data_IF_550060405938
#
_entry.id   IF_550060405938
#
_cell.length_a   1.000
_cell.length_b   1.000
_cell.length_c   1.000
_cell.angle_alpha   90.00
_cell.angle_beta   90.00
_cell.angle_gamma   90.00
#
_symmetry.space_group_name_H-M   'P 1'
#
loop_
_entity.id
_entity.type
_entity.pdbx_description
1 polymer ?
#
# COMPACT_ATOMS: atom_id res chain seq x y z
N UNK A 1 -20.38 -8.92 19.06
CA UNK A 1 -19.45 -7.59 18.10
C UNK A 1 -18.23 -8.39 17.88
N UNK A 2 -17.49 -8.74 18.80
CA UNK A 2 -15.67 -9.34 18.86
C UNK A 2 -15.60 -10.05 16.95
N UNK A 3 -16.69 -11.30 16.67
CA UNK A 3 -16.51 -11.69 15.82
C UNK A 3 -16.32 -10.81 14.39
N UNK A 4 -17.44 -9.80 14.28
CA UNK A 4 -18.01 -8.95 13.31
C UNK A 4 -16.82 -7.89 13.26
N UNK A 5 -15.66 -7.66 14.33
CA UNK A 5 -14.71 -6.60 14.41
C UNK A 5 -13.61 -7.27 13.45
N UNK A 6 -13.18 -8.37 14.15
CA UNK A 6 -12.45 -9.02 13.44
C UNK A 6 -12.27 -9.77 11.93
N UNK A 7 -14.20 -10.06 12.20
CA UNK A 7 -14.10 -10.52 10.15
C UNK A 7 -13.76 -9.17 9.22
N UNK A 8 -14.25 -8.06 9.73
CA UNK A 8 -14.20 -6.71 8.81
C UNK A 8 -12.35 -5.94 9.20
N UNK A 9 -11.80 -7.08 10.08
CA UNK A 9 -10.14 -6.16 9.93
C UNK A 9 -9.80 -7.33 8.90
N UNK A 10 -9.77 -8.73 9.28
CA UNK A 10 -9.73 -9.81 7.82
C UNK A 10 -9.56 -9.28 6.41
N UNK A 11 -11.15 -8.49 6.42
CA UNK A 11 -11.90 -8.43 5.01
C UNK A 11 -10.68 -7.22 4.43
N UNK A 12 -10.81 -6.22 5.45
CA UNK A 12 -9.79 -4.98 5.09
C UNK A 12 -8.33 -5.60 4.78
N UNK A 13 -7.81 -6.58 5.72
CA UNK A 13 -6.62 -6.79 5.38
C UNK A 13 -6.26 -7.37 3.99
N UNK A 14 -7.62 -8.04 3.45
CA UNK A 14 -7.39 -9.05 2.18
C UNK A 14 -7.37 -7.73 0.85
N UNK A 15 -8.59 -6.87 1.27
CA UNK A 15 -8.62 -5.93 0.07
C UNK A 15 -7.43 -5.10 0.12
N UNK A 16 -6.60 -4.38 1.36
CA UNK A 16 -5.45 -3.81 1.47
C UNK A 16 -4.42 -4.17 0.46
N UNK A 17 -3.97 -5.43 0.41
CA UNK A 17 -3.33 -6.21 0.23
C UNK A 17 -3.38 -6.55 -1.05
N UNK A 18 -4.56 -7.06 -1.38
CA UNK A 18 -4.84 -7.20 -3.02
C UNK A 18 -4.93 -6.39 -3.76
N UNK A 19 -5.16 -4.44 -3.54
CA UNK A 19 -5.13 -3.75 -4.42
C UNK A 19 -3.47 -3.38 -4.16
N UNK A 20 -2.79 -3.17 -3.21
CA UNK A 20 -1.43 -3.20 -3.68
C UNK A 20 -0.37 -4.11 -4.48
N UNK A 21 -0.52 -5.25 -4.62
CA UNK A 21 -0.32 -6.24 -5.37
C UNK A 21 -0.77 -6.33 -6.96
N UNK A 22 -2.17 -5.71 -7.20
CA UNK A 22 -2.47 -5.54 -8.21
C UNK A 22 -2.37 -4.01 -8.73
N UNK A 23 -2.26 -3.31 -7.70
CA UNK A 23 -1.44 -2.27 -8.34
C UNK A 23 0.19 -2.31 -9.39
N UNK A 24 0.84 -2.91 -8.21
CA UNK A 24 2.06 -3.49 -8.61
C UNK A 24 2.25 -4.05 -9.91
N UNK A 25 1.09 -4.97 -10.40
CA UNK A 25 1.47 -5.70 -11.24
C UNK A 25 0.84 -4.83 -12.37
N UNK A 26 -0.21 -3.65 -12.53
CA UNK A 26 -0.63 -2.72 -13.11
C UNK A 26 0.25 -2.13 -13.71
N UNK A 27 1.31 -1.50 -12.61
CA UNK A 27 2.15 -0.76 -12.50
C UNK A 27 3.21 -1.17 -13.63
N UNK A 28 3.59 -2.59 -13.51
CA UNK A 28 4.58 -3.32 -14.58
C UNK A 28 4.34 -3.26 -16.14
N UNK A 29 3.07 -3.98 -16.71
CA UNK A 29 2.46 -3.37 -17.15
C UNK A 29 2.18 -2.60 -18.16
N UNK A 30 1.72 -1.21 -17.49
CA UNK A 30 2.14 -0.05 -18.24
C UNK A 30 2.94 0.34 -18.84
N UNK A 31 4.24 0.12 -17.86
CA UNK A 31 6.05 0.71 -18.11
C UNK A 31 6.17 -0.25 -19.28
N UNK A 32 5.98 -1.74 -19.65
CA UNK A 32 6.48 -2.37 -20.60
C UNK A 32 5.72 -2.02 -22.01
N UNK A 33 5.34 -1.11 -22.42
CA UNK A 33 3.74 -0.47 -23.16
C UNK A 33 5.17 0.21 -23.92
N UNK A 34 5.46 0.85 -23.01
CA UNK A 34 7.00 2.76 -23.24
C UNK A 34 6.04 2.85 -24.29
N UNK A 35 4.53 3.06 -23.88
CA UNK A 35 3.88 4.69 -24.44
C UNK A 35 3.71 5.61 -23.48
N UNK A 36 3.87 6.49 -23.53
CA UNK A 36 3.18 7.65 -22.40
C UNK A 36 2.11 7.59 -21.92
N UNK A 37 1.33 7.53 -23.07
CA UNK A 37 -0.32 7.82 -22.51
C UNK A 37 -0.41 6.82 -21.95
N UNK A 38 -0.30 5.52 -22.21
CA UNK A 38 -0.73 4.29 -21.43
C UNK A 38 0.10 4.34 -20.02
N UNK A 39 1.55 4.66 -20.16
CA UNK A 39 1.68 5.28 -18.29
C UNK A 39 0.81 5.83 -17.55
N UNK A 40 0.81 6.58 -18.35
CA UNK A 40 -0.11 8.08 -17.76
C UNK A 40 -1.36 7.45 -17.12
N UNK A 41 -1.81 6.94 -18.10
CA UNK A 41 -2.82 6.70 -17.65
C UNK A 41 -3.26 5.29 -16.23
N UNK A 42 -2.39 4.22 -16.45
CA UNK A 42 -2.02 3.73 -15.27
C UNK A 42 -1.47 4.11 -13.99
N UNK A 43 -0.80 5.13 -14.10
CA UNK A 43 -0.18 5.59 -13.20
C UNK A 43 -1.59 6.56 -11.86
N UNK A 44 -2.42 7.31 -12.84
CA UNK A 44 -3.39 7.86 -12.04
C UNK A 44 -4.33 6.87 -12.36
N UNK A 45 -4.30 6.11 -12.71
CA UNK A 45 -5.25 4.51 -12.01
C UNK A 45 -4.71 4.13 -10.72
N UNK A 46 -3.71 4.09 -10.66
CA UNK A 46 -3.31 3.33 -9.44
C UNK A 46 -3.27 4.23 -8.29
N UNK A 47 -3.20 5.91 -8.25
CA UNK A 47 -3.20 6.83 -7.09
C UNK A 47 -4.80 6.89 -7.06
N UNK A 48 -5.86 6.60 -8.14
CA UNK A 48 -6.88 6.97 -7.73
C UNK A 48 -7.81 5.40 -7.10
N UNK A 49 -6.52 4.37 -7.26
CA UNK A 49 -6.97 2.93 -6.96
C UNK A 49 -6.94 2.80 -4.87
N UNK A 50 -5.68 3.31 -4.80
CA UNK A 50 -5.16 3.89 -3.64
C UNK A 50 -5.85 4.35 -2.96
N UNK A 51 -6.41 5.71 -3.83
CA UNK A 51 -7.53 6.45 -2.54
C UNK A 51 -8.66 5.58 -2.09
N UNK A 52 -9.25 5.33 -2.99
CA UNK A 52 -10.44 4.02 -3.37
C UNK A 52 -10.39 2.80 -2.10
N UNK A 53 -9.30 2.31 -2.30
CA UNK A 53 -8.80 1.22 -1.87
C UNK A 53 -7.92 0.72 -0.53
N UNK A 54 -6.90 1.43 -0.53
CA UNK A 54 -5.82 1.77 0.28
C UNK A 54 -5.81 2.60 1.48
N UNK A 55 -6.34 3.60 1.22
CA UNK A 55 -7.10 4.62 2.51
C UNK A 55 -8.11 4.26 3.24
N UNK A 56 -9.40 3.71 2.74
CA UNK A 56 -10.26 3.08 3.21
C UNK A 56 -9.80 1.85 4.34
N UNK A 57 -9.38 1.15 3.56
CA UNK A 57 -8.71 0.11 4.02
C UNK A 57 -8.34 -0.22 5.25
N UNK A 58 -6.86 1.01 5.02
CA UNK A 58 -6.06 1.33 6.41
C UNK A 58 -6.89 1.78 7.13
N UNK A 59 -7.82 2.64 7.26
CA UNK A 59 -8.94 2.75 8.56
C UNK A 59 -9.55 1.94 8.64
N UNK A 60 -10.12 1.00 8.23
CA UNK A 60 -11.01 -0.28 8.50
C UNK A 60 -9.81 -1.19 9.39
N UNK A 61 -9.00 -1.38 8.51
CA UNK A 61 -8.16 -2.57 9.33
C UNK A 61 -7.34 -1.80 10.77
N UNK A 62 -7.37 -0.70 11.01
CA UNK A 62 -7.49 0.14 12.09
C UNK A 62 -8.66 -0.13 13.11
N UNK A 63 -9.67 0.31 12.51
CA UNK A 63 -10.93 0.31 13.45
C UNK A 63 -11.42 -1.53 13.44
N UNK A 64 -11.02 -2.18 12.51
CA UNK A 64 -11.48 -3.73 13.05
C UNK A 64 -10.57 -4.21 14.40
N UNK A 65 -8.69 -4.09 13.93
CA UNK A 65 -7.89 -4.76 14.63
C UNK A 65 -8.02 -4.08 15.91
N UNK A 66 -7.94 -2.94 15.84
CA UNK A 66 -8.15 -2.06 17.44
C UNK A 66 -9.69 -2.47 18.13
N UNK A 67 -10.40 -2.08 17.93
CA UNK A 67 -12.16 -3.10 18.20
C UNK A 67 -11.98 -4.04 18.60
N UNK A 68 -11.29 -5.09 17.93
CA UNK A 68 -11.87 -6.27 18.20
C UNK A 68 -10.80 -6.48 19.00
N UNK A 69 -9.49 -5.85 19.17
CA UNK A 69 -8.65 -6.13 20.84
C UNK A 69 -9.41 -5.56 22.35
N UNK A 70 -9.54 -4.44 21.96
CA UNK A 70 -10.24 -4.06 22.91
C UNK A 70 -11.80 -4.85 23.41
N UNK A 71 -12.15 -5.55 22.80
CA UNK A 71 -13.67 -6.20 22.93
C UNK A 71 -12.94 -7.54 23.22
N UNK A 72 -11.82 -8.03 22.72
CA UNK A 72 -11.51 -9.26 23.42
C UNK A 72 -10.47 -9.24 24.84
N UNK A 73 -10.23 -7.99 25.21
CA UNK A 73 -9.86 -7.81 26.18
C UNK A 73 -8.14 -8.14 26.57
N UNK A 74 -7.73 -7.57 24.88
CA UNK A 74 -6.18 -8.10 24.72
C UNK A 74 -5.32 -6.51 25.12
N UNK A 75 -4.14 -7.10 25.91
CA UNK A 75 -3.56 -5.72 26.37
C UNK A 75 -2.52 -5.62 25.16
N UNK A 76 -2.91 -4.44 23.82
CA UNK A 76 -2.13 -4.22 22.87
C UNK A 76 -0.37 -3.79 23.00
N UNK A 77 -0.15 -3.39 23.80
CA UNK A 77 1.79 -3.01 24.36
C UNK A 77 2.16 -4.40 25.31
N UNK A 78 1.38 -4.85 25.74
CA UNK A 78 2.13 -6.16 26.49
C UNK A 78 1.80 -7.87 25.74
N UNK A 79 1.08 -7.55 24.73
CA UNK A 79 0.72 -8.79 23.32
C UNK A 79 1.70 -8.67 22.49
N UNK A 80 2.95 -9.46 22.46
CA UNK A 80 3.88 -9.30 21.81
C UNK A 80 3.57 -9.07 20.21
N UNK A 81 2.68 -9.88 19.78
CA UNK A 81 2.38 -9.91 18.34
C UNK A 81 1.58 -9.13 17.72
N UNK A 82 0.98 -8.61 18.78
CA UNK A 82 -0.33 -7.08 18.69
C UNK A 82 0.63 -6.04 18.20
N UNK A 83 1.72 -6.10 19.26
CA UNK A 83 2.82 -5.26 19.28
C UNK A 83 3.45 -5.12 17.76
N UNK A 84 4.11 -6.03 17.68
CA UNK A 84 4.85 -6.27 16.29
C UNK A 84 3.54 -6.03 15.19
N UNK A 85 2.52 -6.28 15.16
CA UNK A 85 1.68 -6.14 13.54
C UNK A 85 1.69 -4.23 13.67
N UNK A 86 1.36 -3.96 15.23
CA UNK A 86 1.56 -2.04 14.75
C UNK A 86 2.36 -1.71 14.51
N UNK A 87 3.56 -1.80 14.77
CA UNK A 87 4.98 -1.34 14.40
C UNK A 87 5.26 -1.68 13.10
N UNK A 88 4.69 -2.98 12.78
CA UNK A 88 5.17 -3.15 11.17
C UNK A 88 4.13 -2.64 9.91
N UNK A 89 3.52 -2.39 10.70
CA UNK A 89 2.27 -1.34 9.82
C UNK A 89 2.27 -0.25 9.85
N UNK A 90 2.66 0.78 11.19
CA UNK A 90 3.03 1.91 11.03
C UNK A 90 4.50 2.18 10.23
N UNK A 91 5.16 1.23 10.20
CA UNK A 91 6.50 1.45 9.12
C UNK A 91 6.30 1.31 7.39
N UNK A 92 5.03 0.23 7.45
CA UNK A 92 4.41 0.61 6.19
C UNK A 92 3.48 1.78 6.02
N UNK A 93 2.87 2.49 6.52
CA UNK A 93 2.24 3.32 6.38
C UNK A 93 3.06 4.51 6.33
N UNK A 94 4.51 4.52 7.02
CA UNK A 94 5.28 5.78 6.83
C UNK A 94 5.83 5.80 5.54
N UNK A 95 6.41 4.59 5.11
CA UNK A 95 6.96 4.31 3.73
C UNK A 95 5.53 4.97 2.81
N UNK A 96 4.69 4.60 2.50
CA UNK A 96 3.91 4.79 1.81
C UNK A 96 3.33 6.33 1.53
N UNK A 97 3.26 6.95 2.69
CA UNK A 97 2.83 8.11 2.74
C UNK A 97 4.30 8.98 2.35
N UNK A 98 5.26 8.90 2.81
CA UNK A 98 6.65 9.57 3.08
C UNK A 98 6.99 9.37 1.73
N UNK A 99 7.31 8.23 0.98
CA UNK A 99 7.56 7.75 0.23
C UNK A 99 6.80 7.99 -1.67
N UNK A 100 6.06 6.69 -1.24
CA UNK A 100 5.69 5.93 -2.68
C UNK A 100 4.70 7.27 -3.13
N UNK A 101 3.39 8.12 -2.25
CA UNK A 101 2.48 8.73 -2.78
C UNK A 101 3.34 10.03 -3.31
N UNK A 102 4.15 10.41 -2.84
CA UNK A 102 5.31 11.62 -3.46
C UNK A 102 5.86 10.92 -4.94
N UNK A 103 6.71 10.14 -4.87
CA UNK A 103 6.99 9.17 -6.09
C UNK A 103 5.62 8.71 -7.47
N UNK A 104 4.54 8.68 -6.96
CA UNK A 104 3.55 8.54 -7.85
C UNK A 104 3.26 9.37 -8.77
N UNK A 105 2.95 10.72 -7.69
CA UNK A 105 2.77 12.46 -8.18
C UNK A 105 3.77 12.69 -9.40
N UNK A 106 5.08 12.63 -8.99
CA UNK A 106 5.98 12.88 -9.19
C UNK A 106 6.05 12.19 -10.84
N UNK A 107 5.86 11.42 -10.96
CA UNK A 107 5.74 9.41 -11.43
C UNK A 107 4.87 10.21 -13.01
N UNK A 108 3.77 10.99 -12.27
CA UNK A 108 2.17 11.16 -13.25
C UNK A 108 2.55 12.32 -13.83
N UNK A 109 3.44 13.19 -13.30
CA UNK A 109 3.60 14.32 -13.47
C UNK A 109 4.35 14.10 -14.85
N UNK A 110 5.89 13.59 -14.76
CA UNK A 110 6.63 13.45 -16.03
C UNK A 110 5.82 12.09 -16.89
N UNK A 111 5.07 11.84 -17.06
CA UNK A 111 4.28 10.98 -17.45
C UNK A 111 2.36 11.74 -18.76
N UNK A 112 2.39 12.99 -17.77
CA UNK A 112 1.78 13.95 -18.51
C UNK A 112 2.39 15.14 -18.94
N UNK A 113 4.03 15.58 -19.00
CA UNK A 113 4.54 16.11 -19.76
C UNK A 113 5.02 15.34 -20.89
N UNK A 114 4.97 14.00 -20.62
CA UNK A 114 5.57 13.15 -21.66
C UNK A 114 4.27 13.01 -23.21
N UNK A 115 3.48 13.24 -22.63
CA UNK A 115 1.99 13.16 -23.62
C UNK A 115 1.94 14.25 -24.71
N UNK A 116 2.10 15.55 -23.50
CA UNK A 116 1.90 17.01 -24.13
C UNK A 116 2.75 16.95 -25.01
N UNK A 117 4.39 16.92 -24.72
CA UNK A 117 5.49 16.91 -25.56
C UNK A 117 5.84 15.86 -26.70
N UNK A 118 5.31 14.72 -26.55
CA UNK A 118 5.12 13.52 -27.52
C UNK A 118 6.60 12.80 -27.15
N UNK A 119 7.37 13.28 -26.05
CA UNK A 119 8.42 12.52 -25.69
C UNK A 119 8.50 12.71 -24.20
N UNK A 120 8.20 11.42 -23.65
CA UNK A 120 8.90 11.01 -21.95
C UNK A 120 10.40 11.38 -22.05
N UNK A 121 10.26 11.93 -20.74
CA UNK A 121 11.77 12.20 -19.99
C UNK A 121 12.24 10.85 -19.21
N UNK A 122 12.62 9.50 -20.32
CA UNK A 122 12.77 8.03 -19.80
C UNK A 122 13.75 7.82 -18.57
N UNK A 123 14.38 8.77 -18.81
CA UNK A 123 15.85 8.88 -17.54
C UNK A 123 15.28 9.08 -16.22
N UNK A 124 14.60 10.60 -16.39
CA UNK A 124 14.11 10.77 -15.24
C UNK A 124 12.29 9.34 -14.71
N UNK A 125 11.70 8.85 -15.84
CA UNK A 125 10.85 8.03 -15.34
C UNK A 125 11.42 7.17 -14.54
N UNK A 126 12.42 6.41 -15.17
CA UNK A 126 12.88 5.23 -14.73
C UNK A 126 13.89 5.37 -13.62
N UNK A 127 14.14 6.66 -13.35
CA UNK A 127 14.94 7.10 -11.99
C UNK A 127 13.54 6.76 -10.71
N UNK A 128 12.67 7.73 -10.94
CA UNK A 128 11.68 7.67 -9.98
C UNK A 128 11.00 6.11 -9.92
N UNK A 129 10.89 4.92 -11.01
CA UNK A 129 10.37 4.03 -10.86
C UNK A 129 11.13 2.95 -10.44
N UNK A 130 12.67 3.50 -10.29
CA UNK A 130 13.55 2.70 -9.33
C UNK A 130 12.99 2.45 -7.79
N UNK A 131 13.30 4.06 -7.26
CA UNK A 131 12.82 4.54 -6.44
C UNK A 131 11.67 3.88 -5.51
N UNK A 132 10.65 3.98 -6.82
CA UNK A 132 9.19 3.63 -6.23
C UNK A 132 9.06 2.14 -5.73
N UNK A 133 10.19 1.28 -6.82
CA UNK A 133 9.94 -0.35 -6.16
C UNK A 133 10.14 -0.36 -5.18
N UNK A 134 11.59 0.50 -4.70
CA UNK A 134 12.31 0.03 -3.65
C UNK A 134 11.33 0.19 -1.95
N UNK A 135 10.37 1.71 -2.07
CA UNK A 135 9.78 1.79 -1.24
C UNK A 135 8.03 1.10 -1.19
N UNK A 136 7.82 1.11 -2.18
CA UNK A 136 6.91 0.27 -2.51
C UNK A 136 6.94 -1.32 -1.84
N UNK A 137 8.17 -1.93 -2.07
CA UNK A 137 8.50 -3.20 -1.70
C UNK A 137 8.16 -3.48 -0.29
N UNK A 138 8.96 -2.26 0.78
CA UNK A 138 9.02 -2.18 1.75
C UNK A 138 7.32 -1.83 2.36
N UNK A 139 6.65 -1.05 1.50
CA UNK A 139 5.10 -0.64 2.54
C UNK A 139 4.78 -1.69 1.58
N UNK A 140 4.93 -3.03 0.99
CA UNK A 140 3.88 -4.36 1.04
C UNK A 140 4.69 -5.47 1.62
N UNK A 141 5.94 -5.97 2.18
CA UNK A 141 6.49 -6.26 2.82
C UNK A 141 5.79 -6.40 4.51
N UNK A 142 6.43 -5.35 4.88
CA UNK A 142 6.35 -4.87 6.20
C UNK A 142 4.08 -5.14 6.59
N UNK A 143 3.54 -5.25 5.99
CA UNK A 143 2.21 -4.91 6.41
C UNK A 143 1.73 -6.72 6.14
N UNK A 144 2.76 -7.51 5.42
CA UNK A 144 2.73 -8.82 5.20
C UNK A 144 3.58 -9.97 6.17
N UNK A 145 4.40 -8.63 6.70
CA UNK A 145 5.05 -9.62 8.10
C UNK A 145 3.98 -9.15 9.31
N UNK A 146 3.60 -8.24 9.20
CA UNK A 146 2.62 -8.18 10.16
C UNK A 146 1.46 -8.98 10.11
N UNK A 147 0.53 -9.18 8.92
CA UNK A 147 -0.08 -10.49 8.92
C UNK A 147 0.10 -11.47 8.91
N UNK A 148 1.61 -12.25 9.17
CA UNK A 148 2.02 -13.71 9.08
C UNK A 148 2.36 -13.52 10.90
N UNK A 149 3.00 -11.75 11.44
CA UNK A 149 2.75 -12.19 12.79
C UNK A 149 1.70 -12.30 13.28
N UNK A 150 0.39 -11.53 13.43
CA UNK A 150 -0.85 -11.82 13.42
C UNK A 150 -1.63 -13.09 13.83
N UNK A 151 -1.23 -14.08 12.75
CA UNK A 151 -1.57 -15.66 12.69
C UNK A 151 -0.86 -16.25 13.11
N UNK A 152 0.56 -16.60 13.61
CA UNK A 152 1.26 -17.15 14.11
C UNK A 152 1.42 -16.69 15.83
N UNK A 153 1.15 -15.58 15.88
CA UNK A 153 1.32 -15.25 17.57
C UNK A 153 1.98 -15.28 18.16
N UNK A 154 3.35 -15.14 17.83
CA UNK A 154 4.65 -15.32 18.69
C UNK A 154 4.45 -14.65 20.17
N UNK A 155 4.60 -16.22 21.42
CA UNK A 155 4.64 -15.67 22.56
C UNK A 155 5.70 -14.60 23.48
#
# INVERSE_FOLDING_TARGET
MYIALKVLHVAAVILFLGNLVTGILWKIHGDQTEDPVIIRHTVAGLIRADRWFTIPGVVLILIGGFGAAMVGGLPLIRTKWILIGIVLFTLSGAAYMGRVVPLQQRMLQVARSGVETGQLDWDKYRALTRSWNVWGTIALLTPVLAMIAMIAKPG
#
